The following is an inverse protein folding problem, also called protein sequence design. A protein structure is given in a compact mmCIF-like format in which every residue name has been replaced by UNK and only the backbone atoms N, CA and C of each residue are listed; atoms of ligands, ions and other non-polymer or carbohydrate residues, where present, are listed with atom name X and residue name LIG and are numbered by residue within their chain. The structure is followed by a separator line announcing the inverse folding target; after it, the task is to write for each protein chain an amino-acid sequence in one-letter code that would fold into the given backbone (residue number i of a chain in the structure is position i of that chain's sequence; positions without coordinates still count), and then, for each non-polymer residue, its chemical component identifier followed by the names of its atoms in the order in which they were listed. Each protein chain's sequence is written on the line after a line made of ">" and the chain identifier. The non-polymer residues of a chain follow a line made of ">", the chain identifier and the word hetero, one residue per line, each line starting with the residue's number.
data_IF_365958683810
#
_entry.id   IF_365958683810
#
_cell.length_a   1.000
_cell.length_b   1.000
_cell.length_c   1.000
_cell.angle_alpha   90.00
_cell.angle_beta   90.00
_cell.angle_gamma   90.00
#
_symmetry.space_group_name_H-M   'P 1'
#
loop_
_entity.id
_entity.type
_entity.pdbx_description
1 polymer ?
#
# COMPACT_ATOMS: atom_id res chain seq x y z
N UNK A 1 25.26 24.02 -46.12
CA UNK A 1 25.03 22.90 -45.01
C UNK A 1 23.72 22.57 -45.55
N UNK A 2 24.00 21.27 -46.05
CA UNK A 2 22.97 20.67 -46.73
C UNK A 2 22.27 19.58 -45.14
N UNK A 3 21.15 20.30 -44.95
CA UNK A 3 20.45 20.16 -44.06
C UNK A 3 20.20 18.59 -44.53
N UNK A 4 20.25 17.79 -43.27
CA UNK A 4 20.77 15.99 -43.28
C UNK A 4 19.33 15.72 -43.80
N UNK A 5 19.44 14.59 -44.22
CA UNK A 5 18.24 14.13 -45.06
C UNK A 5 17.26 13.74 -43.96
N UNK A 6 15.64 13.64 -44.63
CA UNK A 6 14.56 13.24 -43.44
C UNK A 6 15.08 12.50 -42.93
N UNK A 7 15.57 11.22 -43.40
CA UNK A 7 15.97 9.75 -42.52
C UNK A 7 17.17 10.09 -41.78
N UNK A 8 17.72 10.86 -41.49
CA UNK A 8 18.71 11.11 -40.78
C UNK A 8 17.63 11.84 -39.50
N UNK A 9 17.22 12.72 -39.32
CA UNK A 9 16.32 13.35 -38.82
C UNK A 9 15.40 12.79 -38.19
N UNK A 10 14.79 11.60 -38.64
CA UNK A 10 13.54 10.77 -38.26
C UNK A 10 14.66 9.77 -37.15
N UNK A 11 15.72 9.73 -37.51
CA UNK A 11 16.77 8.10 -36.87
C UNK A 11 17.62 9.32 -35.58
N UNK A 12 17.47 10.45 -35.85
CA UNK A 12 18.16 11.20 -34.29
C UNK A 12 16.60 11.56 -33.96
N UNK A 13 15.66 11.39 -34.15
CA UNK A 13 14.51 12.12 -32.99
C UNK A 13 14.25 10.77 -32.67
N UNK A 14 14.08 9.33 -33.37
CA UNK A 14 14.09 8.25 -33.10
C UNK A 14 14.56 7.69 -31.59
N UNK A 15 16.27 7.68 -31.34
CA UNK A 15 16.89 7.59 -30.71
C UNK A 15 16.77 8.25 -29.29
N UNK A 16 16.56 9.62 -29.78
CA UNK A 16 16.41 10.90 -28.10
C UNK A 16 15.01 10.26 -27.71
N UNK A 17 14.18 10.01 -28.58
CA UNK A 17 13.00 9.02 -27.66
C UNK A 17 13.43 7.83 -27.17
N UNK A 18 13.60 7.05 -27.65
CA UNK A 18 14.40 5.76 -26.96
C UNK A 18 15.18 5.80 -26.08
N UNK A 19 16.17 6.63 -25.58
CA UNK A 19 17.34 7.46 -24.72
C UNK A 19 16.04 7.77 -23.69
N UNK A 20 15.06 8.92 -23.63
CA UNK A 20 14.31 9.50 -22.81
C UNK A 20 13.54 8.47 -22.19
N UNK A 21 12.40 7.89 -23.10
CA UNK A 21 11.87 6.57 -22.72
C UNK A 21 12.37 5.57 -21.82
N UNK A 22 13.86 5.14 -22.13
CA UNK A 22 14.88 4.00 -21.05
C UNK A 22 14.96 4.94 -19.53
N UNK A 23 15.60 6.01 -19.91
CA UNK A 23 15.76 7.13 -18.79
C UNK A 23 14.21 7.15 -17.70
N UNK A 24 13.29 7.25 -18.42
CA UNK A 24 11.72 8.09 -17.34
C UNK A 24 11.23 6.73 -17.55
N UNK A 25 11.09 5.35 -18.19
CA UNK A 25 10.15 3.97 -17.56
C UNK A 25 10.26 3.51 -17.00
N UNK A 26 11.84 3.78 -16.04
CA UNK A 26 12.03 3.09 -14.52
C UNK A 26 11.41 3.72 -13.61
N UNK A 27 11.04 4.68 -13.68
CA UNK A 27 10.58 5.89 -12.88
C UNK A 27 9.26 6.14 -12.62
N UNK A 28 8.47 5.91 -14.06
CA UNK A 28 7.04 5.30 -14.17
C UNK A 28 6.51 3.49 -13.61
N UNK A 29 7.35 3.12 -14.10
CA UNK A 29 7.17 1.59 -13.28
C UNK A 29 7.43 1.18 -11.81
N UNK A 30 8.07 2.18 -10.97
CA UNK A 30 8.60 2.73 -9.79
C UNK A 30 6.75 2.71 -9.07
N UNK A 31 6.71 4.51 -9.73
CA UNK A 31 5.77 4.81 -9.31
C UNK A 31 3.91 4.24 -9.18
N UNK A 32 4.12 3.44 -10.43
CA UNK A 32 2.48 2.39 -10.66
C UNK A 32 2.36 1.28 -9.22
N UNK A 33 4.24 0.71 -9.40
CA UNK A 33 4.38 -0.19 -8.15
C UNK A 33 3.90 0.09 -6.94
N UNK A 34 3.82 1.27 -6.70
CA UNK A 34 4.51 2.22 -5.17
C UNK A 34 2.60 2.55 -5.06
N UNK A 35 1.83 2.96 -6.05
CA UNK A 35 0.75 2.83 -5.95
C UNK A 35 -0.56 1.66 -5.91
N UNK A 36 0.38 0.47 -6.24
CA UNK A 36 -0.44 -1.01 -6.16
C UNK A 36 -0.11 -1.67 -4.95
N UNK A 37 1.38 -1.76 -4.53
CA UNK A 37 1.87 -1.99 -2.83
C UNK A 37 1.05 -0.88 -1.96
N UNK A 38 0.24 0.34 -2.06
CA UNK A 38 -0.39 1.41 -1.19
C UNK A 38 -1.72 0.72 -1.01
N UNK A 39 -2.88 0.43 -2.68
CA UNK A 39 -3.50 -0.37 -2.13
C UNK A 39 -3.60 -1.17 -1.72
N UNK A 40 -3.24 -2.27 -1.69
CA UNK A 40 -2.94 -4.13 -1.46
C UNK A 40 -2.77 -3.86 0.04
N UNK A 41 -2.04 -2.83 0.55
CA UNK A 41 -1.81 -3.24 1.82
C UNK A 41 -3.23 -2.32 2.67
N UNK A 42 -3.40 -0.97 2.17
CA UNK A 42 -4.81 -0.65 2.79
C UNK A 42 -6.02 -1.92 2.69
N UNK A 43 -6.01 -2.45 1.77
CA UNK A 43 -6.86 -3.64 1.04
C UNK A 43 -7.00 -4.44 2.20
N UNK A 44 -5.78 -5.29 2.03
CA UNK A 44 -5.41 -6.29 3.43
C UNK A 44 -5.76 -6.06 5.04
N UNK A 45 -5.58 -4.79 4.97
CA UNK A 45 -5.61 -4.09 6.72
C UNK A 45 -7.24 -4.14 6.71
N UNK A 46 -7.76 -3.50 5.62
CA UNK A 46 -9.59 -3.04 5.65
C UNK A 46 -10.47 -4.18 5.64
N UNK A 47 -9.92 -5.33 4.72
CA UNK A 47 -10.60 -6.89 5.18
C UNK A 47 -10.61 -7.47 6.44
N UNK A 48 -9.06 -7.55 6.74
CA UNK A 48 -8.96 -8.13 7.71
C UNK A 48 -9.28 -7.20 9.49
N UNK A 49 -9.24 -6.08 9.51
CA UNK A 49 -9.96 -5.51 10.37
C UNK A 49 -11.52 -5.23 10.43
N UNK A 50 -12.09 -5.81 9.21
CA UNK A 50 -13.30 -5.17 9.66
C UNK A 50 -14.16 -6.78 9.68
N UNK A 51 -13.37 -7.36 9.36
CA UNK A 51 -13.90 -9.13 9.76
C UNK A 51 -13.79 -9.69 11.27
N UNK A 52 -12.34 -9.19 11.72
CA UNK A 52 -11.77 -9.20 13.19
C UNK A 52 -13.32 -8.37 13.71
N UNK A 53 -13.96 -7.29 13.53
CA UNK A 53 -15.23 -6.41 14.27
C UNK A 53 -16.08 -7.57 14.77
N UNK A 54 -16.54 -8.39 14.20
CA UNK A 54 -17.54 -9.65 14.22
C UNK A 54 -17.19 -11.00 14.92
N UNK A 55 -16.15 -11.12 15.23
CA UNK A 55 -15.86 -12.19 16.10
C UNK A 55 -15.59 -12.43 17.28
N UNK A 56 -16.13 -13.49 17.92
CA UNK A 56 -16.17 -13.87 19.07
C UNK A 56 -14.82 -14.84 19.59
N UNK A 57 -13.92 -14.97 18.51
CA UNK A 57 -12.67 -15.61 18.95
C UNK A 57 -11.69 -15.12 18.17
N UNK A 58 -11.27 -13.80 18.52
CA UNK A 58 -10.16 -12.89 17.80
C UNK A 58 -8.69 -13.26 17.73
N UNK A 59 -8.15 -14.16 19.08
CA UNK A 59 -6.72 -14.19 19.46
C UNK A 59 -6.38 -15.42 18.07
N UNK A 60 -7.48 -16.24 17.74
CA UNK A 60 -7.04 -17.81 17.34
C UNK A 60 -7.68 -17.49 16.15
N UNK A 61 -8.13 -16.54 15.24
CA UNK A 61 -8.87 -16.24 14.12
C UNK A 61 -7.48 -15.76 12.98
N UNK A 62 -7.98 -16.52 11.56
CA UNK A 62 -7.04 -16.36 10.52
C UNK A 62 -6.80 -14.77 10.23
N UNK A 63 -7.53 -14.08 10.40
CA UNK A 63 -7.53 -12.76 10.30
C UNK A 63 -6.38 -11.75 11.02
N UNK A 64 -6.66 -12.33 12.48
CA UNK A 64 -5.43 -11.67 13.13
C UNK A 64 -4.40 -11.93 13.11
N UNK A 65 -4.09 -13.54 12.47
CA UNK A 65 -2.93 -13.69 12.73
C UNK A 65 -2.22 -13.34 11.31
N UNK A 66 -2.97 -13.55 10.10
CA UNK A 66 -2.58 -12.53 8.61
C UNK A 66 -2.72 -11.09 9.49
N UNK A 67 -3.17 -10.11 10.08
CA UNK A 67 -3.12 -8.75 10.11
C UNK A 67 -1.74 -8.32 10.92
N UNK A 68 -1.30 -9.96 12.12
CA UNK A 68 0.08 -9.44 12.84
C UNK A 68 0.93 -10.10 12.03
N UNK A 69 0.93 -11.03 10.95
CA UNK A 69 2.25 -11.47 10.11
C UNK A 69 2.81 -10.30 9.13
N UNK A 70 1.14 -9.49 8.59
CA UNK A 70 1.45 -8.47 7.75
C UNK A 70 1.81 -7.11 8.01
N UNK A 71 1.48 -7.00 9.43
CA UNK A 71 1.92 -5.56 10.04
C UNK A 71 3.62 -6.08 10.20
N UNK A 72 3.94 -6.84 10.78
CA UNK A 72 5.36 -7.42 11.01
C UNK A 72 5.77 -7.39 9.95
N UNK A 73 5.45 -8.34 9.21
CA UNK A 73 6.57 -8.22 7.68
C UNK A 73 6.84 -6.56 6.76
N UNK A 74 5.61 -6.03 6.72
CA UNK A 74 5.70 -5.10 5.95
C UNK A 74 6.24 -3.55 6.64
N UNK A 75 6.34 -3.86 8.18
CA UNK A 75 7.18 -2.58 8.83
C UNK A 75 8.71 -2.87 8.21
N UNK A 76 9.14 -4.00 8.06
CA UNK A 76 10.56 -4.63 8.00
C UNK A 76 10.80 -3.95 6.49
N UNK A 77 10.10 -4.35 5.79
CA UNK A 77 10.07 -4.13 4.03
C UNK A 77 9.91 -3.29 3.22
N UNK A 78 9.35 -2.49 4.07
CA UNK A 78 8.55 -0.99 3.25
C UNK A 78 9.67 0.23 3.79
N UNK A 79 9.68 0.57 2.09
CA UNK A 79 10.44 1.68 2.29
C UNK A 79 9.93 2.68 1.65
N UNK A 80 8.22 2.96 1.59
CA UNK A 80 7.56 3.91 1.23
C UNK A 80 6.64 4.66 2.10
N UNK A 81 6.95 5.51 2.67
CA UNK A 81 6.40 6.52 3.84
C UNK A 81 4.54 6.07 3.66
N UNK A 82 4.18 6.30 2.45
CA UNK A 82 2.33 6.17 2.21
C UNK A 82 2.06 4.94 2.83
N UNK A 83 2.86 3.59 2.43
CA UNK A 83 3.01 2.59 3.16
C UNK A 83 2.86 2.63 4.69
N UNK A 84 4.18 2.81 5.17
CA UNK A 84 4.63 2.90 6.24
C UNK A 84 3.11 3.55 6.71
N UNK A 85 2.95 4.62 7.05
CA UNK A 85 1.52 5.22 7.78
C UNK A 85 -0.03 4.14 7.36
N UNK A 86 -0.11 3.30 6.26
CA UNK A 86 -0.83 2.54 6.13
C UNK A 86 -0.70 1.15 7.38
N UNK A 87 0.37 0.68 6.86
CA UNK A 87 1.08 -0.37 8.26
C UNK A 87 0.91 0.43 9.92
N UNK A 88 0.94 1.51 9.99
CA UNK A 88 1.15 2.32 11.15
C UNK A 88 -0.33 2.19 11.85
N UNK A 89 -1.57 2.14 10.89
CA UNK A 89 -2.81 2.31 11.50
C UNK A 89 -3.04 0.42 11.28
N UNK A 90 -2.45 -0.16 11.02
CA UNK A 90 -2.47 -1.44 11.22
C UNK A 90 -1.97 -2.22 12.64
N UNK A 91 -0.72 -1.78 12.88
CA UNK A 91 -0.25 -1.58 13.94
C UNK A 91 -1.17 -1.19 14.90
N UNK A 92 -1.08 0.56 15.14
CA UNK A 92 -2.55 0.52 16.20
C UNK A 92 -4.13 -0.21 16.13
N UNK A 93 -4.40 -0.58 15.26
CA UNK A 93 -5.75 -1.97 15.12
C UNK A 93 -5.04 -3.09 16.14
N UNK A 94 -4.01 -3.33 15.90
CA UNK A 94 -3.47 -4.81 17.17
C UNK A 94 -3.33 -4.36 18.56
N UNK A 95 -2.75 -3.17 18.55
CA UNK A 95 -2.26 -2.64 19.43
C UNK A 95 -4.01 -2.22 20.52
N UNK A 96 -5.03 -2.10 19.89
CA UNK A 96 -6.68 -1.81 20.11
C UNK A 96 -7.16 -3.09 20.79
N UNK A 97 -7.02 -4.14 19.87
CA UNK A 97 -7.22 -5.16 19.71
C UNK A 97 -6.23 -6.15 21.07
N UNK A 98 -4.94 -5.71 21.14
CA UNK A 98 -4.80 -6.22 22.08
C UNK A 98 -4.18 -7.80 22.36
N UNK A 99 -4.84 -7.99 23.46
CA UNK A 99 -4.93 -9.82 24.06
C UNK A 99 -6.33 -10.16 24.19
N UNK A 100 -7.96 -9.20 23.83
CA UNK A 100 -8.75 -9.24 24.29
C UNK A 100 -9.37 -10.01 22.95
N UNK A 101 -9.90 -11.81 23.49
CA UNK A 101 -10.65 -12.70 22.02
C UNK A 101 -11.77 -12.15 21.91
N UNK A 102 -12.97 -10.76 22.65
CA UNK A 102 -13.96 -10.25 22.31
C UNK A 102 -13.68 -8.56 22.27
N UNK A 103 -13.91 -7.93 21.17
CA UNK A 103 -13.91 -6.59 21.31
C UNK A 103 -14.74 -6.08 22.08
N UNK A 104 -14.76 -5.25 22.60
CA UNK A 104 -15.68 -4.30 23.07
C UNK A 104 -16.41 -3.46 22.58
N UNK A 105 -17.51 -2.72 22.38
CA UNK A 105 -17.97 -1.50 21.72
C UNK A 105 -17.24 -0.72 21.62
N UNK A 106 -16.60 0.03 22.48
CA UNK A 106 -15.60 1.10 22.46
C UNK A 106 -14.71 0.64 21.52
N UNK A 107 -13.69 -0.43 21.09
CA UNK A 107 -12.67 -0.97 20.71
C UNK A 107 -13.39 -0.89 19.35
N UNK A 108 -14.71 -1.43 19.14
CA UNK A 108 -15.09 -1.59 17.68
C UNK A 108 -15.40 -0.40 17.14
N UNK A 109 -15.94 0.45 17.33
CA UNK A 109 -16.01 2.08 17.48
C UNK A 109 -14.45 2.71 16.94
N UNK A 110 -13.64 2.55 18.21
CA UNK A 110 -12.23 3.01 17.69
C UNK A 110 -11.32 2.32 16.43
N UNK A 111 -11.59 1.18 15.87
CA UNK A 111 -11.16 0.61 15.29
C UNK A 111 -11.93 0.71 13.58
N UNK A 112 -13.18 0.79 13.46
CA UNK A 112 -14.34 1.41 12.71
C UNK A 112 -13.56 2.95 12.50
N UNK A 113 -13.27 4.22 13.28
CA UNK A 113 -12.48 5.19 13.17
C UNK A 113 -11.33 5.44 12.74
N UNK A 114 -10.35 4.51 12.45
CA UNK A 114 -9.07 4.39 12.03
C UNK A 114 -9.68 3.90 10.51
N UNK A 115 -10.22 2.83 10.11
CA UNK A 115 -10.59 2.67 9.03
C UNK A 115 -11.03 3.52 8.20
N UNK A 116 -12.07 4.13 8.65
CA UNK A 116 -12.56 5.36 7.84
C UNK A 116 -11.50 6.79 7.38
N UNK A 117 -10.85 6.26 8.75
CA UNK A 117 -9.50 7.46 8.08
C UNK A 117 -8.40 6.80 6.95
N UNK A 118 -8.39 5.62 6.78
CA UNK A 118 -7.54 5.02 5.93
C UNK A 118 -8.19 5.20 4.71
N UNK A 119 -9.82 4.80 4.64
CA UNK A 119 -10.46 5.08 3.31
C UNK A 119 -10.40 6.59 2.73
N UNK A 120 -10.11 7.64 3.82
CA UNK A 120 -10.07 9.38 3.30
C UNK A 120 -8.43 9.20 2.81
N UNK A 121 -7.09 8.61 2.96
CA UNK A 121 -6.58 8.96 2.04
C UNK A 121 -6.06 8.49 0.27
N UNK A 122 -6.40 9.94 -0.16
CA UNK A 122 -6.14 9.74 -1.03
C UNK A 122 -4.59 9.33 -1.84
N UNK A 123 -4.62 8.12 -3.01
CA UNK A 123 -3.42 7.73 -3.15
C UNK A 123 -3.08 8.33 -4.37
#
# INVERSE_FOLDING_TARGET
>A
MEIGSLAEWVEGFGELLAVSVALFLPYYQQRQDNKKKNQRAKQVITSTAKDLLNLDKIQNSTDYLELRNFVAIYRVLSTNDKVLKIIEVGSNILDIIGTSNVLTDQQKQAIQQKLENLTTYKI
#
